data_IF_309680095477
#
_entry.id   IF_309680095477
#
_cell.length_a   1.000
_cell.length_b   1.000
_cell.length_c   1.000
_cell.angle_alpha   90.00
_cell.angle_beta   90.00
_cell.angle_gamma   90.00
#
_symmetry.space_group_name_H-M   'P 1'
#
loop_
_entity.id
_entity.type
_entity.pdbx_description
1 polymer ?
#
# COMPACT_ATOMS: atom_id res chain seq x y z
N UNK A 1 -17.15 -5.24 -4.03
CA UNK A 1 -16.38 -4.44 -3.11
C UNK A 1 -16.00 -2.70 -3.09
N UNK A 2 -16.74 -2.18 -2.64
CA UNK A 2 -16.88 -0.47 -3.24
C UNK A 2 -15.47 0.12 -2.08
N UNK A 3 -14.75 0.30 -2.78
CA UNK A 3 -13.21 0.61 -2.08
C UNK A 3 -13.10 2.14 -2.12
N UNK A 4 -12.51 2.54 -0.90
CA UNK A 4 -12.87 4.24 -0.44
C UNK A 4 -11.91 5.36 -1.45
N UNK A 5 -12.70 5.90 -2.35
CA UNK A 5 -11.38 6.49 -2.87
C UNK A 5 -10.87 7.17 -1.79
N UNK A 6 -9.96 7.41 -1.98
CA UNK A 6 -8.64 8.10 -0.65
C UNK A 6 -8.28 9.63 -1.70
N UNK A 7 -8.56 10.36 -1.32
CA UNK A 7 -8.28 11.86 -2.37
C UNK A 7 -6.76 12.31 -1.84
N UNK A 8 -5.78 12.38 -2.71
CA UNK A 8 -4.67 11.52 -2.55
C UNK A 8 -3.85 11.30 -3.75
N UNK A 9 -3.04 12.37 -4.34
CA UNK A 9 -1.65 11.62 -5.43
C UNK A 9 -0.63 10.89 -4.49
N UNK A 10 -0.76 9.23 -4.82
CA UNK A 10 0.77 8.79 -4.78
C UNK A 10 1.18 7.65 -5.63
N UNK A 11 2.43 7.68 -5.92
CA UNK A 11 3.33 6.98 -6.64
C UNK A 11 2.89 6.33 -7.73
N UNK A 12 1.65 5.21 -6.79
CA UNK A 12 1.20 4.02 -7.17
C UNK A 12 -0.16 4.24 -8.20
N UNK A 13 -0.34 5.89 -8.19
CA UNK A 13 -1.24 6.17 -9.19
C UNK A 13 -0.80 6.53 -10.78
N UNK A 14 0.41 6.60 -10.74
CA UNK A 14 1.09 6.72 -12.38
C UNK A 14 1.32 5.01 -12.26
N UNK A 15 1.90 4.29 -11.55
CA UNK A 15 1.94 2.68 -11.60
C UNK A 15 1.08 2.22 -12.03
N UNK A 16 -0.31 2.49 -11.80
CA UNK A 16 -1.34 1.69 -11.93
C UNK A 16 -1.72 2.64 -13.56
N UNK A 17 -1.69 4.03 -13.93
CA UNK A 17 -1.64 4.29 -15.05
C UNK A 17 -1.22 3.40 -16.25
N UNK A 18 0.38 3.65 -16.03
CA UNK A 18 1.39 2.45 -17.24
C UNK A 18 0.53 1.40 -16.99
N UNK A 19 -0.71 0.80 -16.42
CA UNK A 19 -1.08 -0.47 -16.44
C UNK A 19 0.11 -1.68 -15.63
N UNK A 20 0.37 -1.37 -14.80
CA UNK A 20 1.41 -2.19 -13.75
C UNK A 20 0.82 -2.33 -12.99
N UNK A 21 0.08 -3.72 -12.05
CA UNK A 21 -0.34 -3.95 -10.71
C UNK A 21 0.40 -3.76 -9.68
N UNK A 22 -0.08 -2.59 -8.83
CA UNK A 22 0.12 -2.01 -8.00
C UNK A 22 -1.29 -1.68 -6.48
N UNK A 23 -0.40 -1.71 -5.65
CA UNK A 23 -1.21 -1.70 -4.05
C UNK A 23 -0.97 -0.37 -3.67
N UNK A 24 -1.70 0.48 -3.51
CA UNK A 24 -1.53 1.85 -2.84
C UNK A 24 -2.01 1.81 -1.34
N UNK A 25 -1.47 2.39 -0.41
CA UNK A 25 -2.07 2.57 0.93
C UNK A 25 -1.59 1.84 1.90
N UNK A 26 -0.25 1.52 1.86
CA UNK A 26 0.16 0.21 2.54
C UNK A 26 0.90 0.83 4.09
N UNK A 27 0.97 2.18 4.00
CA UNK A 27 1.92 2.64 5.12
C UNK A 27 0.68 2.63 6.75
N UNK A 28 0.96 2.83 7.65
CA UNK A 28 0.56 2.60 8.69
C UNK A 28 -0.99 3.39 8.75
N UNK A 29 -1.47 2.77 10.10
CA UNK A 29 -2.76 3.96 10.22
C UNK A 29 -2.08 4.72 11.37
N UNK A 30 -2.87 6.01 10.52
CA UNK A 30 -2.63 7.01 10.62
C UNK A 30 -3.45 8.56 10.35
N UNK A 31 -3.48 9.84 10.64
CA UNK A 31 -3.83 11.02 9.78
C UNK A 31 -3.53 12.26 10.29
N UNK A 32 -3.79 13.35 9.73
CA UNK A 32 -3.59 14.75 9.65
C UNK A 32 -2.05 15.17 8.58
N UNK A 33 -2.20 13.99 7.24
CA UNK A 33 -1.02 14.21 6.97
C UNK A 33 -0.53 15.53 6.73
N UNK A 34 0.64 15.96 6.55
CA UNK A 34 1.09 17.13 6.42
C UNK A 34 0.61 18.35 7.47
N UNK A 35 0.17 18.38 8.39
CA UNK A 35 -0.56 19.07 9.50
C UNK A 35 0.67 18.56 10.90
N UNK A 36 0.56 20.13 11.69
CA UNK A 36 1.47 19.80 12.94
C UNK A 36 1.29 18.69 14.02
N UNK A 37 -0.57 18.33 13.71
CA UNK A 37 -0.97 17.34 14.58
C UNK A 37 -1.23 16.00 13.67
N UNK A 38 -0.08 15.60 12.89
CA UNK A 38 -0.02 14.89 12.35
C UNK A 38 0.32 13.62 13.49
N UNK A 39 -0.58 12.29 13.03
CA UNK A 39 -0.05 10.94 13.98
C UNK A 39 0.20 9.45 13.38
N UNK A 40 0.35 8.91 13.97
CA UNK A 40 0.32 7.55 13.75
C UNK A 40 -0.12 6.67 14.98
N UNK A 41 -0.64 5.42 14.73
CA UNK A 41 -0.44 4.39 15.66
C UNK A 41 0.10 3.52 15.22
N UNK A 42 1.22 3.41 17.17
CA UNK A 42 2.82 2.75 16.72
C UNK A 42 2.62 1.83 16.21
N UNK A 43 1.39 0.62 17.09
CA UNK A 43 1.57 -0.42 17.17
C UNK A 43 1.13 -1.18 15.31
N UNK A 44 0.81 -0.31 14.60
CA UNK A 44 0.05 -0.54 13.38
C UNK A 44 1.26 -0.61 12.14
N UNK A 45 2.04 0.12 12.11
CA UNK A 45 3.40 -0.28 11.81
C UNK A 45 3.92 -1.29 11.39
N UNK A 46 4.62 -2.34 12.67
CA UNK A 46 4.79 -3.43 13.08
C UNK A 46 3.69 -4.65 11.81
N UNK A 47 2.65 -4.18 12.02
CA UNK A 47 1.52 -5.17 11.59
C UNK A 47 1.70 -5.19 9.85
N UNK A 48 1.78 -3.87 9.51
CA UNK A 48 1.65 -3.71 8.16
C UNK A 48 2.89 -3.88 7.63
N UNK A 49 4.24 -3.64 8.10
CA UNK A 49 5.40 -4.17 7.90
C UNK A 49 5.27 -5.68 7.53
N UNK A 50 4.63 -6.58 8.34
CA UNK A 50 4.44 -7.68 8.60
C UNK A 50 3.68 -8.25 7.30
N UNK A 51 2.40 -7.41 6.94
CA UNK A 51 1.54 -8.00 6.20
C UNK A 51 2.35 -7.57 4.89
N UNK A 52 3.21 -6.86 4.29
CA UNK A 52 3.71 -6.41 3.42
C UNK A 52 4.54 -7.25 2.97
N UNK A 53 5.47 -7.84 4.32
CA UNK A 53 6.92 -8.46 3.57
C UNK A 53 5.84 -10.16 3.46
N UNK A 54 4.98 -10.20 4.41
CA UNK A 54 4.33 -11.82 4.21
C UNK A 54 3.70 -11.73 2.87
N UNK A 55 3.01 -10.97 2.15
CA UNK A 55 2.87 -10.34 0.34
C UNK A 55 3.98 -10.57 -0.57
N UNK A 56 4.98 -9.99 -0.06
CA UNK A 56 6.44 -9.97 -1.28
C UNK A 56 7.15 -11.67 -0.84
N UNK A 57 6.88 -12.05 -0.04
CA UNK A 57 7.38 -13.54 0.43
C UNK A 57 6.39 -14.51 -0.26
N UNK A 58 5.00 -14.50 -0.31
CA UNK A 58 3.92 -15.13 -0.97
C UNK A 58 3.78 -15.17 -2.86
N UNK A 59 4.33 -13.85 -3.33
CA UNK A 59 4.49 -13.31 -4.36
C UNK A 59 5.93 -13.80 -5.26
N UNK A 60 6.87 -14.13 -4.16
CA UNK A 60 7.97 -14.56 -4.57
C UNK A 60 8.09 -15.81 -4.99
N UNK A 61 7.26 -17.01 -3.68
CA UNK A 61 6.99 -18.41 -3.47
C UNK A 61 6.14 -18.78 -5.26
N UNK A 62 5.53 -17.63 -5.76
CA UNK A 62 4.39 -17.87 -6.78
C UNK A 62 4.97 -17.62 -8.03
N UNK A 63 5.58 -18.68 -9.35
CA UNK A 63 5.42 -18.66 -10.32
C UNK A 63 4.23 -17.63 -11.08
N UNK A 64 4.75 -16.27 -11.17
CA UNK A 64 4.11 -15.24 -12.29
C UNK A 64 3.82 -15.84 -13.46
N UNK A 65 1.89 -15.89 -13.62
CA UNK A 65 1.86 -17.00 -14.93
C UNK A 65 1.29 -15.62 -15.68
N UNK A 66 1.76 -13.99 -15.11
CA UNK A 66 1.75 -13.03 -16.09
C UNK A 66 2.48 -12.84 -17.26
N UNK A 67 1.87 -13.09 -18.38
CA UNK A 67 2.65 -12.85 -19.94
C UNK A 67 2.66 -10.99 -20.09
N UNK A 68 3.61 -10.59 -19.22
CA UNK A 68 3.91 -9.10 -19.61
C UNK A 68 5.36 -9.19 -20.69
#
# INVERSE_FOLDING_TARGET
>A
MKGSIRDGCADSGFIAAAGTPVICGVGPVGGNYHRPDEWMQVDSLSERARFIAKTIQKLAEKTTTTSL
#
